data_IF_647212956463
#
_entry.id   IF_647212956463
#
_cell.length_a   1.000
_cell.length_b   1.000
_cell.length_c   1.000
_cell.angle_alpha   90.00
_cell.angle_beta   90.00
_cell.angle_gamma   90.00
#
_symmetry.space_group_name_H-M   'P 1'
#
loop_
_entity.id
_entity.type
_entity.pdbx_description
1 polymer ?
#
# COMPACT_ATOMS: atom_id res chain seq x y z
N UNK A 1 -3.42 38.54 20.23
CA UNK A 1 -5.26 38.01 20.41
C UNK A 1 -5.22 37.40 18.96
N UNK A 2 -4.65 36.04 18.99
CA UNK A 2 -4.71 35.65 17.63
C UNK A 2 -6.47 34.86 17.13
N UNK A 3 -6.66 35.23 16.16
CA UNK A 3 -7.82 34.44 15.70
C UNK A 3 -7.67 33.16 15.51
N UNK A 4 -8.70 32.56 15.93
CA UNK A 4 -8.90 30.64 15.50
C UNK A 4 -8.70 30.82 13.72
N UNK A 5 -7.83 30.18 13.19
CA UNK A 5 -8.28 29.91 11.72
C UNK A 5 -8.98 28.53 11.67
N UNK A 6 -10.64 29.06 10.93
CA UNK A 6 -11.48 28.20 10.78
C UNK A 6 -11.51 27.61 9.61
N UNK A 7 -10.68 26.58 9.57
CA UNK A 7 -10.18 25.36 8.40
C UNK A 7 -12.03 25.06 8.33
N UNK A 8 -12.37 25.94 6.46
CA UNK A 8 -13.48 24.94 6.02
C UNK A 8 -13.60 23.28 5.85
N UNK A 9 -14.91 23.04 6.03
CA UNK A 9 -14.84 21.50 6.48
C UNK A 9 -14.44 20.91 4.79
N UNK A 10 -13.73 19.84 5.08
CA UNK A 10 -13.62 19.34 3.93
C UNK A 10 -14.59 19.00 2.99
N UNK A 11 -14.50 18.64 1.36
CA UNK A 11 -15.47 18.28 0.64
C UNK A 11 -15.77 16.86 1.69
N UNK A 12 -17.51 16.78 1.04
CA UNK A 12 -18.34 14.99 1.41
C UNK A 12 -17.71 14.14 0.64
N UNK A 13 -17.10 14.08 -0.41
CA UNK A 13 -16.69 13.32 -1.37
C UNK A 13 -15.25 12.89 -0.50
N UNK A 14 -14.44 13.50 -0.02
CA UNK A 14 -13.08 13.54 0.79
C UNK A 14 -12.97 13.05 2.00
N UNK A 15 -14.02 13.50 2.75
CA UNK A 15 -14.32 13.06 4.39
C UNK A 15 -15.28 11.67 4.02
N UNK A 16 -15.93 11.11 2.80
CA UNK A 16 -16.15 9.92 2.91
C UNK A 16 -15.00 8.92 2.29
N UNK A 17 -14.00 8.85 1.80
CA UNK A 17 -13.22 8.50 1.44
C UNK A 17 -11.99 8.31 2.53
N UNK A 18 -11.88 9.25 3.05
CA UNK A 18 -11.26 9.24 4.28
C UNK A 18 -11.33 7.89 5.36
N UNK A 19 -12.98 8.56 5.55
CA UNK A 19 -13.59 7.38 6.97
C UNK A 19 -13.58 6.00 5.98
N UNK A 20 -13.56 5.56 4.72
CA UNK A 20 -13.72 4.44 4.32
C UNK A 20 -12.29 3.87 4.34
N UNK A 21 -10.78 4.58 4.19
CA UNK A 21 -9.85 3.72 4.09
C UNK A 21 -9.31 3.32 5.00
N UNK A 22 -9.97 4.55 6.77
CA UNK A 22 -9.60 4.06 7.59
C UNK A 22 -10.06 2.89 8.59
N UNK A 23 -11.90 3.02 8.03
CA UNK A 23 -12.10 1.93 8.28
C UNK A 23 -11.97 0.41 7.77
N UNK A 24 -11.92 0.73 6.12
CA UNK A 24 -11.10 -0.86 5.80
C UNK A 24 -10.36 -1.28 6.01
N UNK A 25 -9.22 -0.62 6.24
CA UNK A 25 -7.69 -0.87 6.81
C UNK A 25 -7.72 -1.89 8.15
N UNK A 26 -8.67 -1.01 9.03
CA UNK A 26 -8.59 -1.76 10.85
C UNK A 26 -9.90 -2.62 10.55
N UNK A 27 -11.33 -2.65 10.07
CA UNK A 27 -12.27 -3.69 10.51
C UNK A 27 -12.41 -4.51 9.26
N UNK A 28 -11.32 -3.99 8.33
CA UNK A 28 -11.84 -5.13 7.23
C UNK A 28 -12.85 -4.25 5.98
N UNK A 29 -12.69 -4.62 4.85
CA UNK A 29 -13.41 -4.07 3.55
C UNK A 29 -14.88 -4.79 3.70
N UNK A 30 -14.90 -6.25 3.71
CA UNK A 30 -16.56 -7.00 3.67
C UNK A 30 -17.03 -6.63 5.15
N UNK A 31 -16.37 -6.41 5.93
CA UNK A 31 -16.89 -6.75 7.74
C UNK A 31 -17.80 -4.96 8.03
N UNK A 32 -17.24 -3.96 7.39
CA UNK A 32 -17.32 -2.70 6.89
C UNK A 32 -19.23 -2.20 6.51
N UNK A 33 -19.99 -2.00 6.87
CA UNK A 33 -21.13 -1.34 6.31
C UNK A 33 -21.36 -0.11 5.69
N UNK A 34 -21.88 0.43 4.85
CA UNK A 34 -22.34 1.67 4.34
C UNK A 34 -22.90 2.27 5.86
N UNK A 35 -23.49 2.19 6.77
CA UNK A 35 -23.70 3.03 7.59
C UNK A 35 -22.45 3.36 8.82
N UNK A 36 -21.86 2.41 8.87
CA UNK A 36 -20.64 2.40 9.83
C UNK A 36 -19.92 3.94 9.52
N UNK A 37 -19.63 3.73 8.02
CA UNK A 37 -19.02 4.84 6.85
C UNK A 37 -19.58 6.07 7.23
N UNK A 38 -20.68 6.25 6.82
CA UNK A 38 -21.57 7.30 6.66
C UNK A 38 -21.44 8.27 8.26
N UNK A 39 -21.46 7.29 8.99
CA UNK A 39 -21.53 7.71 11.16
C UNK A 39 -20.43 8.30 10.74
N UNK A 40 -19.09 7.67 10.63
CA UNK A 40 -17.67 8.11 10.79
C UNK A 40 -17.49 9.22 10.16
N UNK A 41 -17.93 9.59 8.66
CA UNK A 41 -17.61 10.68 7.85
C UNK A 41 -18.50 12.09 8.18
N UNK A 42 -19.74 11.52 9.21
CA UNK A 42 -20.81 12.64 9.57
C UNK A 42 -21.34 13.01 7.87
N UNK A 43 -21.75 11.56 7.34
CA UNK A 43 -22.76 12.25 5.56
C UNK A 43 -23.78 11.22 6.28
N UNK A 44 -24.82 11.73 5.29
CA UNK A 44 -26.19 10.50 5.06
C UNK A 44 -26.04 9.96 4.67
N UNK A 45 -26.69 8.69 4.38
CA UNK A 45 -26.65 7.34 3.20
C UNK A 45 -27.03 8.03 2.01
N UNK A 46 -28.44 9.13 1.60
CA UNK A 46 -28.24 10.09 0.55
C UNK A 46 -27.18 10.13 0.05
N UNK A 47 -26.63 11.10 0.39
CA UNK A 47 -25.07 12.03 0.00
C UNK A 47 -23.94 10.83 -0.06
N UNK A 48 -24.12 10.05 -0.06
CA UNK A 48 -23.00 8.88 -0.11
C UNK A 48 -23.54 8.10 -1.18
N UNK A 49 -24.53 8.15 -1.52
CA UNK A 49 -24.96 7.62 -2.71
C UNK A 49 -25.26 8.09 -4.08
N UNK A 50 -25.17 9.64 -3.51
CA UNK A 50 -25.17 10.58 -4.74
C UNK A 50 -24.03 10.67 -5.47
N UNK A 51 -22.91 10.47 -4.72
CA UNK A 51 -21.20 10.13 -4.58
C UNK A 51 -20.83 8.75 -5.26
N UNK A 52 -21.67 8.07 -4.43
CA UNK A 52 -20.95 6.24 -5.13
C UNK A 52 -22.08 5.69 -5.21
N UNK A 53 -22.34 5.23 -6.47
CA UNK A 53 -23.61 4.46 -6.52
C UNK A 53 -23.45 2.87 -5.87
N UNK A 54 -22.51 2.59 -5.36
CA UNK A 54 -22.32 1.26 -4.64
C UNK A 54 -21.24 1.26 -3.63
N UNK A 55 -21.21 0.45 -2.78
CA UNK A 55 -19.98 0.51 -1.45
C UNK A 55 -18.69 -0.04 -2.57
N UNK A 56 -18.79 -0.34 -3.32
CA UNK A 56 -17.28 -1.34 -4.68
C UNK A 56 -16.72 0.06 -5.00
N UNK A 57 -17.67 1.04 -5.35
CA UNK A 57 -17.06 2.56 -6.22
C UNK A 57 -16.21 3.29 -4.72
N UNK A 58 -16.81 3.11 -3.39
CA UNK A 58 -16.32 3.84 -2.72
C UNK A 58 -15.03 3.06 -1.91
N UNK A 59 -14.84 1.46 -2.15
CA UNK A 59 -13.86 0.53 -2.08
C UNK A 59 -12.69 1.46 -3.13
N UNK A 60 -13.33 1.29 -4.32
CA UNK A 60 -11.90 1.37 -4.96
C UNK A 60 -11.29 2.97 -5.21
N UNK A 61 -12.40 3.76 -5.03
CA UNK A 61 -11.64 5.35 -4.45
C UNK A 61 -10.98 5.75 -3.34
N UNK A 62 -11.38 4.35 -2.02
CA UNK A 62 -10.41 4.24 -0.78
C UNK A 62 -9.01 3.86 -0.96
N UNK A 63 -8.87 2.38 -1.85
CA UNK A 63 -7.84 2.25 -2.65
C UNK A 63 -7.13 3.07 -3.27
N UNK A 64 -7.33 3.82 -4.26
CA UNK A 64 -6.74 4.55 -5.08
C UNK A 64 -5.85 5.90 -4.14
N UNK A 65 -6.97 6.38 -2.97
CA UNK A 65 -6.43 7.61 -2.19
C UNK A 65 -5.72 6.90 -1.91
N UNK A 66 -5.50 6.12 -1.14
CA UNK A 66 -4.34 5.41 -0.26
C UNK A 66 -3.02 4.92 -0.99
N UNK A 67 -3.05 4.86 -2.07
CA UNK A 67 -2.35 4.57 -3.13
C UNK A 67 -1.65 5.70 -3.37
N UNK A 68 -2.69 6.72 -3.42
CA UNK A 68 -2.45 8.40 -4.16
C UNK A 68 -0.78 8.85 -3.13
N UNK A 69 -1.15 8.20 -1.45
CA UNK A 69 -0.57 8.56 -0.41
C UNK A 69 0.55 7.87 -0.01
N UNK A 70 0.69 6.73 -0.57
CA UNK A 70 1.20 5.55 -0.06
C UNK A 70 2.39 5.61 -0.46
N UNK A 71 2.50 4.74 -2.34
CA UNK A 71 3.09 4.83 -2.85
C UNK A 71 4.33 5.86 -2.91
N UNK A 72 4.14 7.37 -3.26
CA UNK A 72 5.39 8.03 -3.58
C UNK A 72 6.43 7.73 -1.87
N UNK A 73 5.87 7.28 -1.04
CA UNK A 73 6.63 7.19 0.34
C UNK A 73 7.69 6.35 0.52
N UNK A 74 7.26 5.15 -0.36
CA UNK A 74 8.22 4.39 -0.55
C UNK A 74 8.97 3.70 -2.14
N UNK A 75 8.17 4.23 -3.28
CA UNK A 75 8.88 4.03 -4.20
C UNK A 75 9.43 5.02 -4.26
N UNK A 76 9.74 6.25 -4.11
CA UNK A 76 10.31 7.73 -4.01
C UNK A 76 9.88 8.83 -5.55
N UNK A 77 10.90 9.47 -6.04
CA UNK A 77 10.96 9.94 -6.72
C UNK A 77 11.63 9.81 -8.04
N UNK A 78 10.78 9.65 -9.36
CA UNK A 78 11.52 9.39 -10.83
C UNK A 78 12.89 9.43 -11.15
N UNK A 79 13.53 11.02 -10.63
CA UNK A 79 14.85 11.31 -10.75
C UNK A 79 15.49 11.40 -9.76
N UNK A 80 15.70 9.79 -8.71
CA UNK A 80 16.51 9.99 -7.71
C UNK A 80 18.23 9.01 -8.12
N UNK A 81 19.15 10.47 -8.16
CA UNK A 81 20.38 9.96 -8.20
C UNK A 81 20.81 9.04 -7.61
N UNK A 82 20.97 8.47 -6.64
CA UNK A 82 20.93 7.45 -5.81
C UNK A 82 20.72 5.59 -6.54
N UNK A 83 22.07 4.70 -6.30
CA UNK A 83 21.97 3.45 -6.58
C UNK A 83 20.65 2.96 -7.36
N UNK A 84 20.77 1.90 -7.92
CA UNK A 84 19.12 1.61 -8.05
C UNK A 84 18.95 0.11 -6.71
N UNK A 85 20.38 -0.29 -5.79
CA UNK A 85 20.02 -0.93 -5.06
C UNK A 85 19.59 -0.32 -3.88
N UNK A 86 20.56 0.72 -3.73
CA UNK A 86 19.80 1.59 -2.42
C UNK A 86 18.31 1.72 -2.30
N UNK A 87 17.46 1.97 -3.90
CA UNK A 87 16.51 2.68 -3.80
C UNK A 87 15.31 1.34 -3.99
N UNK A 88 15.89 0.36 -4.06
CA UNK A 88 15.23 -0.87 -3.87
C UNK A 88 15.15 -1.39 -1.76
N UNK A 89 16.34 -0.98 -1.47
CA UNK A 89 16.09 -1.43 0.20
C UNK A 89 15.66 -0.30 0.69
N UNK A 90 15.54 0.95 0.36
CA UNK A 90 14.20 2.07 0.81
C UNK A 90 12.59 1.42 1.17
N UNK A 91 12.56 1.10 0.28
CA UNK A 91 11.23 0.33 0.41
C UNK A 91 11.16 -0.72 1.20
N UNK A 92 11.82 -1.35 1.71
CA UNK A 92 12.29 -2.22 2.54
C UNK A 92 11.89 -1.78 4.19
N UNK A 93 13.59 -0.52 4.16
CA UNK A 93 13.37 0.29 5.36
C UNK A 93 12.12 1.60 6.06
N UNK A 94 11.61 1.62 4.53
CA UNK A 94 10.00 1.86 5.08
C UNK A 94 8.82 0.89 5.35
N UNK A 95 9.00 -0.18 5.21
CA UNK A 95 8.09 -1.29 5.58
C UNK A 95 9.16 -1.36 7.19
N UNK A 96 9.77 -1.29 7.33
CA UNK A 96 10.63 -2.11 9.12
C UNK A 96 9.95 -0.57 9.66
N UNK A 97 10.06 0.59 9.06
CA UNK A 97 9.47 2.04 9.80
C UNK A 97 8.16 1.66 10.11
N UNK A 98 7.01 1.39 9.06
CA UNK A 98 5.89 1.70 9.29
C UNK A 98 5.23 0.09 10.31
N UNK A 99 5.67 -1.32 10.12
CA UNK A 99 5.86 -1.98 11.00
C UNK A 99 5.57 -1.67 12.26
N UNK A 100 6.13 -1.18 12.61
CA UNK A 100 6.48 -0.74 14.03
C UNK A 100 5.03 0.19 14.85
N UNK A 101 4.34 0.31 13.95
CA UNK A 101 3.46 1.67 14.13
C UNK A 101 2.55 0.58 14.77
N UNK A 102 1.71 1.37 15.87
CA UNK A 102 0.33 0.05 16.61
C UNK A 102 -0.55 0.17 15.75
N UNK A 103 -0.97 0.93 14.85
CA UNK A 103 -1.87 0.68 13.95
C UNK A 103 -1.87 -0.10 12.58
N UNK A 104 -0.67 -0.70 12.26
CA UNK A 104 -0.12 -1.53 11.22
C UNK A 104 -1.35 -2.81 11.20
N UNK A 105 -1.91 -2.49 10.13
CA UNK A 105 -2.51 -3.62 10.21
C UNK A 105 -2.44 -4.26 8.74
N UNK A 106 -1.08 -4.21 7.73
CA UNK A 106 -0.62 -4.87 7.15
C UNK A 106 -0.60 -4.41 5.53
N UNK A 107 -0.89 -4.64 4.47
CA UNK A 107 -1.33 -4.29 3.33
C UNK A 107 -2.53 -3.86 2.64
N UNK A 108 -2.70 -2.57 2.78
CA UNK A 108 -4.25 -2.33 2.57
C UNK A 108 -4.71 -3.15 0.85
N UNK A 109 -3.81 -2.96 -0.32
CA UNK A 109 -4.36 -3.49 -1.33
C UNK A 109 -4.20 -5.59 -1.19
N UNK A 110 -3.45 -6.23 -0.62
CA UNK A 110 -3.12 -7.50 -0.42
C UNK A 110 -4.82 -7.77 1.05
N UNK A 111 -4.58 -7.16 1.97
CA UNK A 111 -6.06 -7.41 2.66
C UNK A 111 -7.80 -7.20 1.27
N UNK A 112 -7.96 -6.14 1.02
CA UNK A 112 -8.96 -5.80 -0.02
C UNK A 112 -8.87 -6.89 -0.95
N UNK A 113 -7.96 -7.44 -1.79
CA UNK A 113 -7.97 -8.80 -2.79
C UNK A 113 -8.04 -9.98 -1.70
N UNK A 114 -7.72 -9.97 -0.76
CA UNK A 114 -8.09 -11.43 0.20
C UNK A 114 -8.86 -11.76 0.78
N UNK A 115 -9.84 -10.43 1.04
CA UNK A 115 -11.25 -10.18 1.95
C UNK A 115 -12.33 -11.00 0.69
N UNK A 116 -12.24 -10.33 -0.42
CA UNK A 116 -13.00 -10.46 -1.32
C UNK A 116 -13.36 -11.72 -1.92
N UNK A 117 -12.39 -12.42 -2.27
CA UNK A 117 -12.17 -13.76 -2.83
C UNK A 117 -12.18 -13.63 -4.37
N UNK A 118 -12.01 -12.67 -4.71
CA UNK A 118 -12.85 -12.55 -6.18
C UNK A 118 -12.06 -11.72 -6.98
N UNK A 119 -11.55 -12.49 -8.00
CA UNK A 119 -9.94 -11.66 -8.84
C UNK A 119 -10.44 -10.52 -10.13
N UNK A 120 -11.86 -10.45 -9.87
CA UNK A 120 -12.96 -9.80 -11.05
C UNK A 120 -13.48 -8.91 -10.33
N UNK A 121 -13.38 -8.79 -9.00
CA UNK A 121 -13.92 -7.73 -7.86
C UNK A 121 -13.15 -6.42 -8.65
N UNK A 122 -14.56 -5.16 -8.92
CA UNK A 122 -13.40 -3.52 -9.59
C UNK A 122 -12.16 -3.62 -8.51
N UNK A 123 -12.55 -3.34 -7.16
CA UNK A 123 -11.71 -3.35 -6.03
C UNK A 123 -10.27 -4.11 -5.93
N UNK A 124 -10.15 -5.63 -6.50
CA UNK A 124 -9.27 -6.59 -6.64
C UNK A 124 -8.36 -6.10 -7.83
N UNK A 125 -9.25 -5.83 -8.40
CA UNK A 125 -8.26 -5.61 -10.22
C UNK A 125 -7.77 -4.41 -9.49
N UNK A 126 -8.20 -2.83 -9.21
CA UNK A 126 -7.38 -2.06 -8.67
C UNK A 126 -6.11 -2.29 -7.56
N UNK A 127 -6.63 -3.37 -6.76
CA UNK A 127 -5.25 -3.60 -5.88
C UNK A 127 -4.28 -4.07 -6.45
N UNK A 128 -4.28 -4.86 -7.41
CA UNK A 128 -3.51 -5.80 -8.08
C UNK A 128 -2.59 -4.79 -9.04
N UNK A 129 -3.34 -3.65 -9.77
CA UNK A 129 -3.17 -2.63 -10.49
C UNK A 129 -1.83 -1.87 -9.17
N UNK A 130 -1.77 -1.64 -8.57
CA UNK A 130 -0.57 -1.13 -7.36
C UNK A 130 -0.08 -2.05 -7.25
N UNK A 131 -0.19 -3.38 -7.02
CA UNK A 131 0.94 -4.09 -6.26
C UNK A 131 2.02 -4.36 -7.88
N UNK A 132 1.13 -4.42 -8.55
CA UNK A 132 2.10 -4.30 -10.06
C UNK A 132 3.34 -2.64 -10.37
N UNK A 133 2.57 -1.63 -9.51
CA UNK A 133 3.14 -0.55 -9.96
C UNK A 133 4.48 -0.79 -9.20
N UNK A 134 4.03 -1.30 -7.41
CA UNK A 134 5.67 -2.15 -7.00
C UNK A 134 6.80 -2.74 -7.70
N UNK A 135 6.15 -3.61 -8.49
CA UNK A 135 6.55 -4.84 -9.00
C UNK A 135 7.36 -4.07 -10.39
N UNK A 136 6.65 -3.23 -10.65
CA UNK A 136 7.63 -2.77 -12.22
C UNK A 136 8.87 -1.69 -11.42
N UNK A 137 8.54 -1.36 -10.66
CA UNK A 137 9.54 -0.29 -9.86
C UNK A 137 10.85 -1.11 -9.71
N UNK A 138 10.75 -2.58 -9.18
CA UNK A 138 11.33 -3.10 -8.76
C UNK A 138 12.59 -3.78 -9.78
N UNK A 139 11.21 -3.86 -11.09
CA UNK A 139 12.26 -4.84 -11.94
C UNK A 139 13.05 -2.99 -12.81
N UNK A 140 12.49 -2.12 -12.98
CA UNK A 140 13.16 -0.94 -13.63
C UNK A 140 14.58 -0.77 -12.58
N UNK A 141 14.18 -0.82 -11.39
CA UNK A 141 15.94 -1.11 -10.10
C UNK A 141 16.79 -2.20 -10.88
N UNK A 142 16.11 -3.86 -10.74
CA UNK A 142 16.58 -4.61 -10.92
C UNK A 142 17.62 -4.88 -12.26
N UNK A 143 17.26 -3.78 -13.13
CA UNK A 143 17.76 -3.56 -14.43
C UNK A 143 18.70 -2.82 -14.56
N UNK A 144 18.31 -1.48 -14.02
CA UNK A 144 19.33 -0.48 -13.71
C UNK A 144 20.67 -1.40 -12.67
N UNK A 145 20.81 -1.89 -11.32
CA UNK A 145 21.67 -2.32 -10.98
C UNK A 145 22.59 -3.68 -11.90
N UNK A 146 21.60 -4.19 -13.03
CA UNK A 146 22.64 -4.97 -13.75
C UNK A 146 22.39 -6.68 -13.65
N UNK A 147 21.29 -6.89 -12.65
CA UNK A 147 20.70 -8.10 -12.36
C UNK A 147 20.61 -9.16 -13.67
N UNK A 148 20.91 -10.22 -13.45
CA UNK A 148 20.85 -11.33 -14.52
C UNK A 148 19.33 -11.76 -15.53
N UNK A 149 18.45 -11.54 -14.28
CA UNK A 149 16.97 -11.86 -14.95
C UNK A 149 15.97 -10.80 -13.65
N UNK A 150 16.08 -9.40 -14.40
CA UNK A 150 15.52 -8.14 -13.63
C UNK A 150 13.74 -8.62 -13.13
N UNK A 151 13.28 -9.36 -13.90
CA UNK A 151 12.07 -9.85 -14.02
C UNK A 151 11.37 -10.55 -12.49
N UNK A 152 12.54 -11.66 -12.67
CA UNK A 152 12.17 -12.33 -11.35
C UNK A 152 13.02 -11.80 -10.11
N UNK A 153 13.96 -11.30 -9.80
CA UNK A 153 14.25 -10.58 -8.67
C UNK A 153 13.29 -9.61 -8.03
N UNK A 154 12.28 -9.01 -8.92
CA UNK A 154 11.53 -8.20 -8.93
C UNK A 154 10.39 -8.63 -8.22
N UNK A 155 9.58 -10.22 -8.69
CA UNK A 155 8.81 -10.88 -8.66
C UNK A 155 9.41 -11.40 -6.48
N UNK A 156 10.58 -11.95 -6.42
CA UNK A 156 10.77 -12.37 -5.75
C UNK A 156 11.07 -10.84 -4.74
N UNK A 157 11.10 -9.91 -4.68
CA UNK A 157 11.31 -8.95 -3.95
C UNK A 157 9.58 -8.41 -3.14
N UNK A 158 8.60 -8.78 -4.64
CA UNK A 158 6.99 -8.39 -4.26
C UNK A 158 6.86 -9.05 -3.24
N UNK A 159 7.27 -10.45 -3.66
CA UNK A 159 6.52 -11.60 -2.40
C UNK A 159 7.45 -11.63 -1.25
N UNK A 160 8.63 -11.02 -1.20
CA UNK A 160 9.49 -10.82 0.28
C UNK A 160 8.40 -9.24 0.98
N UNK A 161 8.47 -8.42 0.26
CA UNK A 161 7.42 -6.67 0.99
C UNK A 161 6.20 -7.81 1.56
N UNK A 162 5.56 -8.47 0.33
CA UNK A 162 4.09 -8.51 1.25
C UNK A 162 4.03 -9.98 2.40
N UNK A 163 5.10 -10.73 2.11
CA UNK A 163 4.82 -12.11 3.63
C UNK A 163 5.98 -11.20 4.54
N UNK A 164 6.88 -10.19 4.40
CA UNK A 164 7.18 -9.31 6.05
C UNK A 164 5.91 -8.60 6.46
N UNK A 165 5.47 -8.13 5.57
CA UNK A 165 3.90 -7.16 5.82
C UNK A 165 3.01 -8.24 7.33
N UNK A 166 2.99 -9.44 6.00
CA UNK A 166 2.24 -10.42 6.62
C UNK A 166 2.45 -10.90 7.88
N UNK A 167 3.23 -11.03 7.93
CA UNK A 167 4.50 -11.44 8.97
C UNK A 167 3.98 -10.65 10.55
N UNK A 168 4.34 -9.30 10.21
CA UNK A 168 3.79 -8.53 11.04
C UNK A 168 1.94 -8.49 12.08
N UNK A 169 1.48 -8.77 11.22
CA UNK A 169 -0.41 -8.61 11.06
C UNK A 169 -0.82 -10.13 11.94
N UNK A 170 0.18 -11.51 11.37
CA UNK A 170 0.26 -12.44 12.41
C UNK A 170 0.85 -12.59 13.72
N UNK A 171 2.19 -12.16 13.52
CA UNK A 171 2.63 -12.54 15.03
C UNK A 171 2.41 -11.43 16.30
N UNK A 172 1.97 -9.97 15.51
CA UNK A 172 1.81 -8.90 16.47
C UNK A 172 3.55 -8.01 16.87
N UNK A 173 4.52 -8.51 16.16
CA UNK A 173 5.26 -7.82 16.65
C UNK A 173 6.19 -7.36 15.02
N UNK A 174 7.31 -5.64 15.34
CA UNK A 174 7.45 -5.36 14.62
C UNK A 174 8.94 -5.86 13.81
N UNK A 175 9.06 -5.60 12.56
CA UNK A 175 10.39 -6.64 11.60
C UNK A 175 11.62 -6.12 12.25
N UNK A 176 11.72 -5.10 12.96
CA UNK A 176 13.37 -4.59 13.51
C UNK A 176 14.45 -4.98 12.69
N UNK A 177 14.21 -4.30 11.08
CA UNK A 177 15.09 -4.52 10.19
C UNK A 177 15.13 -6.01 9.53
N UNK A 178 14.17 -7.02 9.47
CA UNK A 178 14.17 -8.01 8.84
C UNK A 178 13.34 -7.91 7.50
N UNK A 179 12.90 -6.84 7.38
CA UNK A 179 12.96 -6.53 5.87
C UNK A 179 13.83 -6.18 5.23
N UNK A 180 14.53 -5.43 5.78
CA UNK A 180 15.96 -5.00 4.88
C UNK A 180 17.12 -6.16 4.54
N UNK A 181 16.96 -6.65 5.86
CA UNK A 181 17.74 -8.23 5.78
C UNK A 181 17.63 -8.79 4.35
N UNK A 182 16.03 -9.33 4.33
CA UNK A 182 15.54 -10.20 3.16
C UNK A 182 15.55 -9.51 2.03
N UNK A 183 15.70 -8.40 1.66
CA UNK A 183 16.05 -7.59 0.42
C UNK A 183 17.32 -7.71 0.19
N UNK A 184 18.67 -7.22 1.25
CA UNK A 184 19.82 -7.41 1.15
C UNK A 184 19.93 -8.68 0.27
N UNK A 185 20.01 -9.81 1.10
CA UNK A 185 19.86 -11.21 0.38
C UNK A 185 19.72 -11.71 -0.85
N UNK A 186 18.47 -10.99 -1.28
CA UNK A 186 17.58 -11.44 -2.53
C UNK A 186 18.56 -10.38 -3.59
N UNK A 187 18.58 -9.34 -3.63
CA UNK A 187 19.28 -8.68 -4.14
C UNK A 187 20.83 -8.90 -4.10
N UNK A 188 21.56 -9.16 -3.55
CA UNK A 188 22.91 -9.88 -3.32
C UNK A 188 23.61 -10.85 -4.30
N UNK A 189 22.64 -11.73 -3.65
CA UNK A 189 22.03 -12.79 -4.69
C UNK A 189 22.34 -12.79 -6.44
N UNK A 190 21.56 -12.14 -6.50
CA UNK A 190 21.30 -12.06 -7.74
C UNK A 190 22.09 -10.98 -8.33
N UNK A 191 22.45 -10.18 -8.11
CA UNK A 191 23.39 -9.09 -8.13
C UNK A 191 25.27 -10.08 -8.50
N UNK A 192 25.28 -11.26 -7.64
CA UNK A 192 26.45 -11.25 -7.54
C UNK A 192 26.33 -12.59 -8.82
N UNK A 193 25.66 -13.36 -9.61
CA UNK A 193 25.50 -14.35 -10.02
C UNK A 193 26.00 -14.30 -11.78
N UNK A 194 26.35 -12.80 -12.01
CA UNK A 194 27.30 -12.29 -13.21
C UNK A 194 28.63 -13.19 -13.31
N UNK A 195 29.12 -13.99 -12.32
CA UNK A 195 30.79 -14.18 -12.57
C UNK A 195 30.52 -15.87 -13.15
N UNK A 196 29.78 -16.31 -14.30
CA UNK A 196 29.99 -17.78 -14.78
C UNK A 196 29.85 -17.60 -16.33
#
# INVERSE_FOLDING_TARGET
MSTPSTTRPAPTRERLIRAASALFYQEGTVAVGVDRICQQAQVSKKSMYQLFSTKDELIVAALQATAEQTLPQYLGVEEDPRPARERMLDVFAWLDQVSSRPDYAGCPFVNTATELKDGEHPAAVAARGYKQQLTDFFEAQAETAGAAVPGLLAQMLTVAFDGCGARVVVTGEPLNGLAVATATALIDSALTTKAG
#
